data_IF_422535970095
#
_entry.id   IF_422535970095
#
_cell.length_a   1.000
_cell.length_b   1.000
_cell.length_c   1.000
_cell.angle_alpha   90.00
_cell.angle_beta   90.00
_cell.angle_gamma   90.00
#
_symmetry.space_group_name_H-M   'P 1'
#
loop_
_entity.id
_entity.type
_entity.pdbx_description
1 polymer ?
#
# COMPACT_ATOMS: atom_id res chain seq x y z
N UNK A 1 51.56 -8.90 1.62
CA UNK A 1 53.04 -8.76 2.88
C UNK A 1 53.43 -7.25 2.05
N UNK A 2 53.10 -6.24 2.31
CA UNK A 2 53.84 -4.74 2.23
C UNK A 2 53.65 -4.19 3.19
N UNK A 3 54.71 -3.82 4.37
CA UNK A 3 54.69 -2.15 5.38
C UNK A 3 54.15 -1.26 4.63
N UNK A 4 53.29 -0.50 5.14
CA UNK A 4 53.20 0.44 4.71
C UNK A 4 53.94 1.61 6.36
N UNK A 5 54.71 2.19 5.74
CA UNK A 5 55.44 2.96 7.15
C UNK A 5 54.94 4.51 7.24
N UNK A 6 54.17 4.83 8.01
CA UNK A 6 53.54 5.90 8.05
C UNK A 6 54.36 6.91 9.11
N UNK A 7 54.95 8.00 8.54
CA UNK A 7 55.70 9.15 9.09
C UNK A 7 54.87 10.34 8.28
N UNK A 8 54.62 11.12 9.58
CA UNK A 8 53.72 12.35 9.11
C UNK A 8 54.21 13.49 10.70
N UNK A 9 54.95 14.32 10.67
CA UNK A 9 54.37 15.77 10.57
C UNK A 9 56.24 16.63 10.25
N UNK A 10 56.30 17.97 10.01
CA UNK A 10 55.86 19.12 9.66
C UNK A 10 56.16 20.17 8.99
N UNK A 11 55.49 21.14 8.24
CA UNK A 11 55.21 22.37 8.04
C UNK A 11 55.33 22.22 6.46
N UNK A 12 54.59 23.42 6.28
CA UNK A 12 53.97 24.23 5.00
C UNK A 12 53.52 24.04 3.74
N UNK A 13 52.49 24.67 3.55
CA UNK A 13 51.63 25.18 2.11
C UNK A 13 50.98 24.41 1.71
N UNK A 14 49.89 24.30 1.27
CA UNK A 14 48.81 22.98 0.48
C UNK A 14 48.68 23.66 -0.80
N UNK A 15 48.14 22.22 -1.55
CA UNK A 15 47.17 22.58 -2.53
C UNK A 15 46.36 21.29 -3.34
N UNK A 16 45.12 21.90 -3.45
CA UNK A 16 43.93 20.78 -3.56
C UNK A 16 44.19 20.18 -5.34
N UNK A 17 42.98 19.54 -5.36
CA UNK A 17 42.03 18.60 -6.63
C UNK A 17 42.90 18.10 -7.69
N UNK A 18 42.32 17.32 -8.56
CA UNK A 18 41.37 17.08 -8.64
C UNK A 18 41.08 15.88 -9.93
N UNK A 19 40.37 14.54 -10.13
CA UNK A 19 39.87 14.06 -11.58
C UNK A 19 40.52 13.45 -12.30
N UNK A 20 40.46 12.29 -12.38
CA UNK A 20 39.91 11.58 -13.88
C UNK A 20 39.75 9.94 -13.74
N UNK A 21 38.54 9.67 -14.25
CA UNK A 21 37.77 8.48 -14.47
C UNK A 21 38.76 8.13 -15.98
N UNK A 22 38.29 6.48 -15.80
CA UNK A 22 38.40 6.05 -17.14
C UNK A 22 37.86 4.43 -16.64
N UNK A 23 36.50 4.22 -16.99
CA UNK A 23 35.93 2.59 -17.13
C UNK A 23 36.51 1.85 -18.49
N UNK A 24 35.93 0.80 -18.77
CA UNK A 24 35.80 -0.43 -19.76
C UNK A 24 36.82 -0.76 -20.70
N UNK A 25 37.32 -2.27 -20.41
CA UNK A 25 36.21 -2.84 -21.06
C UNK A 25 37.30 -4.92 -20.63
N UNK A 26 36.19 -5.49 -19.92
CA UNK A 26 36.76 -7.19 -20.91
C UNK A 26 37.91 -7.93 -21.18
N UNK A 27 38.27 -8.59 -20.50
CA UNK A 27 38.53 -10.38 -21.34
C UNK A 27 38.89 -11.60 -20.11
N UNK A 28 37.89 -12.42 -20.34
CA UNK A 28 37.69 -13.74 -20.13
C UNK A 28 39.25 -14.25 -19.80
N UNK A 29 39.70 -14.63 -18.66
CA UNK A 29 39.95 -16.33 -18.69
C UNK A 29 40.48 -16.74 -16.89
N UNK A 30 39.82 -18.20 -17.33
CA UNK A 30 39.96 -19.47 -16.55
C UNK A 30 41.03 -19.64 -14.92
N UNK A 31 39.69 -19.37 -13.68
CA UNK A 31 39.96 -20.20 -12.74
C UNK A 31 40.86 -21.37 -12.91
N UNK A 32 42.17 -20.97 -12.36
CA UNK A 32 43.50 -22.24 -12.38
C UNK A 32 43.38 -22.12 -10.62
N UNK A 33 43.15 -23.25 -9.99
CA UNK A 33 43.60 -23.83 -8.65
C UNK A 33 45.09 -23.90 -8.47
N UNK A 34 45.70 -23.15 -7.51
CA UNK A 34 46.99 -22.77 -7.23
C UNK A 34 46.76 -23.62 -6.13
N UNK A 35 46.93 -25.37 -5.88
CA UNK A 35 47.53 -26.42 -4.46
C UNK A 35 48.60 -25.99 -3.96
N UNK A 36 48.54 -25.20 -3.00
CA UNK A 36 50.20 -25.43 -2.17
C UNK A 36 50.05 -25.93 -0.92
N UNK A 37 50.41 -27.66 -0.98
CA UNK A 37 50.94 -28.15 0.08
C UNK A 37 51.92 -28.08 0.98
N UNK A 38 51.09 -27.31 2.38
CA UNK A 38 51.62 -27.55 3.58
C UNK A 38 51.14 -28.08 4.38
N UNK A 39 52.00 -29.62 4.75
CA UNK A 39 50.95 -30.96 5.46
C UNK A 39 51.65 -29.79 6.97
N UNK A 40 51.13 -29.53 7.97
CA UNK A 40 50.94 -29.61 9.43
C UNK A 40 49.17 -29.72 10.01
N UNK A 41 49.46 -30.76 10.83
CA UNK A 41 47.79 -31.51 11.49
C UNK A 41 47.03 -30.25 12.16
N UNK A 42 46.51 -29.45 11.22
CA UNK A 42 45.55 -28.07 11.73
C UNK A 42 44.45 -28.59 11.24
N UNK A 43 43.29 -29.26 12.47
CA UNK A 43 42.11 -29.78 12.16
C UNK A 43 41.31 -28.15 11.02
N UNK A 44 41.19 -28.65 10.04
CA UNK A 44 40.37 -28.15 9.29
C UNK A 44 38.96 -28.21 9.68
N UNK A 45 38.56 -26.96 10.47
CA UNK A 45 37.09 -26.46 10.72
C UNK A 45 37.19 -25.89 9.90
N UNK A 46 36.67 -25.99 8.22
CA UNK A 46 35.39 -25.63 7.13
C UNK A 46 35.11 -24.14 8.06
N UNK A 47 35.83 -22.93 7.60
CA UNK A 47 34.98 -21.55 7.99
C UNK A 47 33.41 -21.72 7.10
N UNK A 48 33.28 -22.07 7.13
CA UNK A 48 31.20 -21.48 5.72
C UNK A 48 31.47 -20.02 6.28
N UNK A 49 31.95 -19.66 5.31
CA UNK A 49 31.57 -18.02 5.32
C UNK A 49 30.29 -18.06 4.51
N UNK A 50 29.21 -18.25 4.95
CA UNK A 50 27.77 -17.53 4.55
C UNK A 50 27.49 -16.62 4.38
N UNK A 51 27.49 -16.28 2.94
CA UNK A 51 26.91 -15.43 1.68
C UNK A 51 26.01 -14.65 2.67
N UNK A 52 26.26 -13.45 2.50
CA UNK A 52 25.06 -12.52 3.69
C UNK A 52 23.68 -13.24 4.13
N UNK A 53 23.47 -12.96 5.51
CA UNK A 53 22.15 -13.41 5.51
C UNK A 53 21.30 -12.03 5.06
N UNK A 54 20.23 -12.97 4.03
CA UNK A 54 19.03 -11.95 3.63
C UNK A 54 17.87 -12.52 4.22
N UNK A 55 17.11 -10.85 4.13
CA UNK A 55 15.91 -11.26 4.57
C UNK A 55 14.64 -10.67 3.25
N UNK A 56 13.79 -11.64 2.83
CA UNK A 56 12.64 -11.81 2.22
C UNK A 56 11.93 -10.78 2.49
N UNK A 57 11.04 -9.47 2.15
CA UNK A 57 9.69 -9.49 2.94
C UNK A 57 8.89 -9.05 1.52
N UNK A 58 7.81 -9.22 1.43
CA UNK A 58 6.52 -9.23 1.06
C UNK A 58 5.54 -8.83 1.05
N UNK A 59 4.62 -8.39 -0.03
CA UNK A 59 4.92 -7.88 -1.66
C UNK A 59 6.21 -6.77 -1.46
N UNK A 60 7.08 -6.96 -2.44
CA UNK A 60 7.71 -6.24 -2.71
C UNK A 60 7.42 -4.64 -3.37
N UNK A 61 6.28 -4.84 -3.46
CA UNK A 61 5.66 -3.21 -3.98
C UNK A 61 4.90 -2.83 -3.10
N UNK A 62 3.98 -1.61 -3.01
CA UNK A 62 3.05 -1.03 -2.31
C UNK A 62 1.78 -1.82 -1.99
N UNK A 63 1.70 -2.27 -1.00
CA UNK A 63 0.69 -2.99 -0.40
C UNK A 63 -0.87 -2.20 -0.13
N UNK A 64 -1.57 -2.28 -0.77
CA UNK A 64 -2.48 -1.79 -0.97
C UNK A 64 -3.97 -2.18 0.00
N UNK A 65 -4.56 -1.60 0.84
CA UNK A 65 -5.54 -1.95 2.22
C UNK A 65 -6.57 -1.21 2.11
N UNK A 66 -8.25 -2.08 1.78
CA UNK A 66 -9.04 -1.06 2.44
C UNK A 66 -9.15 -0.97 4.25
N UNK A 67 -10.01 0.06 3.93
CA UNK A 67 -10.63 0.50 5.55
C UNK A 67 -11.34 -0.65 5.93
N UNK A 68 -11.32 -1.05 7.25
CA UNK A 68 -11.63 -2.42 8.16
C UNK A 68 -11.97 -3.82 7.38
N UNK A 69 -10.57 -4.03 6.35
CA UNK A 69 -10.50 -4.70 6.19
C UNK A 69 -9.38 -5.57 7.05
N UNK A 70 -8.87 -6.68 6.68
CA UNK A 70 -7.23 -7.19 7.28
C UNK A 70 -6.26 -7.27 5.86
N UNK A 71 -4.82 -7.11 5.98
CA UNK A 71 -3.68 -6.97 5.45
C UNK A 71 -2.91 -7.55 5.86
N UNK A 72 -2.00 -8.44 5.12
CA UNK A 72 -0.71 -9.56 5.47
C UNK A 72 0.16 -8.98 4.87
N UNK A 73 1.50 -9.04 5.21
CA UNK A 73 2.89 -8.48 4.78
C UNK A 73 3.85 -10.15 4.96
N UNK A 74 4.55 -10.41 4.47
CA UNK A 74 4.93 -12.00 4.75
C UNK A 74 6.94 -11.41 4.86
N UNK A 75 7.11 -12.17 6.18
CA UNK A 75 8.56 -12.16 6.06
C UNK A 75 9.28 -13.46 6.13
N UNK A 76 10.15 -14.13 5.24
CA UNK A 76 11.22 -14.99 5.48
C UNK A 76 12.34 -14.56 5.61
N UNK A 77 13.18 -15.16 6.36
CA UNK A 77 14.81 -14.91 6.77
C UNK A 77 15.38 -16.36 6.08
N UNK A 78 16.85 -16.30 5.07
CA UNK A 78 17.03 -17.34 4.04
C UNK A 78 17.97 -18.22 4.87
N UNK A 79 18.75 -17.40 5.89
CA UNK A 79 19.78 -17.46 7.03
C UNK A 79 19.43 -17.64 8.07
N UNK A 80 20.23 -19.02 8.58
CA UNK A 80 19.37 -19.76 9.83
C UNK A 80 20.46 -18.76 11.08
N UNK A 81 19.41 -17.50 11.64
CA UNK A 81 20.40 -16.68 12.64
C UNK A 81 19.72 -17.22 14.26
N UNK A 82 20.84 -18.14 14.05
CA UNK A 82 20.37 -18.48 15.84
C UNK A 82 20.59 -17.61 17.27
N UNK A 83 19.23 -17.71 17.68
CA UNK A 83 19.27 -17.30 18.72
C UNK A 83 18.62 -15.54 19.21
N UNK A 84 18.10 -15.32 17.23
CA UNK A 84 17.15 -13.91 17.69
C UNK A 84 15.78 -14.69 17.04
N UNK A 85 15.03 -13.92 17.32
CA UNK A 85 13.15 -13.68 16.93
C UNK A 85 13.32 -12.66 15.84
N UNK A 86 12.55 -13.24 14.92
CA UNK A 86 12.15 -12.21 13.72
C UNK A 86 10.89 -11.15 14.34
N UNK A 87 11.06 -9.67 13.92
CA UNK A 87 10.37 -8.86 14.48
C UNK A 87 9.94 -8.06 13.80
N UNK A 88 8.74 -7.00 13.90
CA UNK A 88 8.08 -6.76 12.72
C UNK A 88 8.24 -5.21 13.12
N UNK A 89 8.27 -4.28 12.60
CA UNK A 89 8.47 -2.60 13.14
C UNK A 89 7.52 -1.76 11.91
N UNK A 90 7.12 -0.53 12.52
CA UNK A 90 6.75 0.63 11.73
C UNK A 90 7.39 1.92 12.06
N UNK A 91 7.32 2.41 11.03
CA UNK A 91 7.52 3.80 11.04
C UNK A 91 8.87 4.42 10.14
N UNK A 92 9.62 4.68 10.34
CA UNK A 92 10.99 5.86 9.58
C UNK A 92 12.09 4.93 10.22
N UNK A 93 13.12 4.76 9.70
CA UNK A 93 14.51 4.40 9.40
C UNK A 93 15.45 4.55 11.01
N UNK A 94 14.59 6.01 11.28
CA UNK A 94 15.44 6.02 12.49
C UNK A 94 14.85 5.86 14.12
N UNK A 95 13.74 5.65 14.21
CA UNK A 95 12.96 5.59 15.09
C UNK A 95 11.70 4.73 15.02
N UNK A 96 11.82 3.01 14.77
CA UNK A 96 10.86 1.98 14.51
C UNK A 96 10.13 1.45 15.88
N UNK A 97 9.06 1.69 15.43
CA UNK A 97 8.08 1.04 16.59
C UNK A 97 8.15 0.15 16.58
N UNK A 98 8.02 -1.24 17.28
CA UNK A 98 8.18 -2.27 17.70
C UNK A 98 6.78 -2.98 17.74
N UNK A 99 6.35 -4.09 16.33
CA UNK A 99 4.74 -4.42 16.37
C UNK A 99 4.74 -6.38 16.80
N UNK A 100 5.55 -6.83 16.55
CA UNK A 100 5.65 -7.94 16.95
C UNK A 100 7.05 -8.44 17.38
N UNK A 101 7.03 -9.62 18.10
CA UNK A 101 8.58 -10.12 18.36
C UNK A 101 8.91 -11.62 18.86
N UNK A 102 8.98 -12.36 17.14
CA UNK A 102 8.81 -13.76 16.96
C UNK A 102 7.26 -13.85 16.81
N UNK A 103 6.23 -15.06 17.22
CA UNK A 103 4.94 -14.89 17.48
C UNK A 103 3.71 -13.97 18.13
N UNK A 104 4.67 -13.52 18.93
CA UNK A 104 3.82 -12.18 19.74
C UNK A 104 4.59 -10.93 19.49
N UNK A 105 2.53 -10.31 19.69
CA UNK A 105 2.19 -8.76 19.19
C UNK A 105 2.17 -8.11 20.38
N UNK A 106 2.72 -6.98 19.98
CA UNK A 106 3.04 -5.83 21.30
C UNK A 106 1.56 -5.40 21.41
N UNK A 107 0.82 -5.50 20.43
CA UNK A 107 -0.74 -5.16 20.33
C UNK A 107 -1.78 -6.28 19.82
N UNK A 108 -2.14 -7.07 20.58
CA UNK A 108 -2.79 -8.40 20.17
C UNK A 108 -4.29 -8.25 19.54
N UNK A 109 -4.58 -7.06 19.93
CA UNK A 109 -6.28 -6.77 19.11
C UNK A 109 -6.01 -5.78 17.99
N UNK A 110 -4.51 -5.30 17.37
CA UNK A 110 -4.71 -4.47 15.83
C UNK A 110 -3.31 -5.98 15.28
N UNK A 111 -2.80 -6.74 15.88
CA UNK A 111 -1.78 -7.20 15.35
C UNK A 111 -1.57 -8.89 15.55
N UNK A 112 -0.94 -9.81 14.66
CA UNK A 112 -0.88 -10.99 14.68
C UNK A 112 -0.03 -11.22 14.11
N UNK A 113 0.57 -12.71 13.99
CA UNK A 113 1.33 -13.40 13.09
C UNK A 113 0.86 -14.70 12.59
N UNK A 114 0.86 -14.77 11.26
CA UNK A 114 0.36 -15.71 10.36
C UNK A 114 0.68 -15.96 9.07
N UNK A 115 0.63 -16.87 8.67
CA UNK A 115 1.78 -18.04 9.54
C UNK A 115 3.22 -17.43 10.26
N UNK A 116 2.74 -18.49 11.67
CA UNK A 116 4.22 -17.98 12.52
C UNK A 116 5.04 -19.47 12.25
N UNK A 117 5.61 -19.54 11.63
CA UNK A 117 7.01 -20.58 12.12
C UNK A 117 8.54 -20.74 12.25
N UNK A 118 8.81 -20.75 12.96
CA UNK A 118 9.66 -19.94 14.23
C UNK A 118 11.23 -21.02 13.57
N UNK A 119 10.46 -22.48 12.96
CA UNK A 119 12.08 -23.40 12.37
C UNK A 119 12.33 -22.29 11.26
N UNK A 120 11.35 -22.41 10.37
CA UNK A 120 12.13 -21.99 8.98
C UNK A 120 11.86 -20.26 8.44
N UNK A 121 12.08 -19.66 9.76
CA UNK A 121 11.79 -18.21 9.90
C UNK A 121 10.46 -17.28 8.99
N UNK A 122 9.54 -18.38 8.78
CA UNK A 122 8.80 -17.48 8.01
C UNK A 122 7.53 -16.66 8.87
N UNK A 123 7.39 -15.69 8.84
CA UNK A 123 6.43 -14.93 9.93
C UNK A 123 5.62 -13.57 9.07
N UNK A 124 4.30 -14.36 8.85
CA UNK A 124 3.42 -12.85 8.27
C UNK A 124 2.70 -12.57 9.44
N UNK A 125 3.05 -11.06 8.92
CA UNK A 125 2.34 -9.81 9.78
C UNK A 125 1.15 -9.86 9.16
N UNK A 126 0.01 -10.07 10.27
CA UNK A 126 -1.71 -9.50 9.58
C UNK A 126 -1.85 -8.06 10.64
N UNK A 127 -2.59 -7.29 9.69
CA UNK A 127 -3.13 -6.10 10.65
C UNK A 127 -4.26 -5.91 10.05
N UNK A 128 -5.27 -5.92 11.22
CA UNK A 128 -6.59 -6.60 11.34
C UNK A 128 -7.36 -4.76 11.60
N UNK A 129 -8.58 -4.54 10.64
CA UNK A 129 -9.67 -3.39 10.77
C UNK A 129 -8.94 -2.24 10.56
N UNK A 130 -7.72 -2.29 9.21
CA UNK A 130 -7.01 -0.91 9.10
C UNK A 130 -7.74 0.06 9.02
N UNK A 131 -7.04 0.87 9.42
CA UNK A 131 -7.54 2.50 9.31
C UNK A 131 -6.29 3.30 8.72
N UNK A 132 -6.39 4.37 8.31
CA UNK A 132 -5.74 5.27 7.51
C UNK A 132 -4.76 5.71 8.46
N UNK A 133 -4.36 5.36 9.52
CA UNK A 133 -3.28 5.86 10.59
C UNK A 133 -2.22 4.38 10.23
N UNK A 134 -2.95 3.19 9.83
CA UNK A 134 -1.59 2.30 9.32
C UNK A 134 -1.18 2.54 7.95
N UNK A 135 -1.85 3.60 7.85
CA UNK A 135 -0.47 3.77 6.41
C UNK A 135 0.70 3.86 6.59
N UNK A 136 2.02 4.08 5.83
CA UNK A 136 3.23 3.96 6.27
C UNK A 136 3.98 2.97 5.90
N UNK A 137 5.48 2.97 6.10
CA UNK A 137 6.42 1.76 5.91
C UNK A 137 6.82 1.42 6.93
N UNK A 138 6.30 -0.23 6.65
CA UNK A 138 6.69 -1.41 7.59
C UNK A 138 8.17 -2.51 7.12
N UNK A 139 8.91 -3.16 7.93
CA UNK A 139 9.69 -3.67 8.04
C UNK A 139 10.21 -4.86 8.84
N UNK A 140 10.75 -5.92 8.28
CA UNK A 140 10.73 -7.17 8.87
C UNK A 140 12.61 -7.28 9.17
N UNK A 141 13.00 -7.81 10.40
CA UNK A 141 14.09 -8.46 10.75
C UNK A 141 14.43 -8.83 11.91
N UNK A 142 15.54 -8.43 12.54
CA UNK A 142 16.38 -8.71 14.14
C UNK A 142 17.36 -7.88 14.20
N UNK A 143 17.90 -7.84 15.66
CA UNK A 143 18.81 -6.40 15.61
C UNK A 143 19.89 -7.20 14.95
N UNK A 144 20.16 -6.39 14.12
CA UNK A 144 21.85 -6.87 13.43
C UNK A 144 20.89 -6.48 11.76
N UNK A 145 19.93 -7.05 11.48
CA UNK A 145 19.05 -7.37 10.13
C UNK A 145 18.13 -6.84 9.65
N UNK A 146 17.72 -5.78 9.09
CA UNK A 146 16.57 -5.24 8.23
C UNK A 146 15.84 -5.40 6.84
N UNK A 147 14.87 -6.09 6.97
CA UNK A 147 14.75 -5.94 5.14
C UNK A 147 14.46 -5.20 4.49
N UNK A 148 14.02 -4.77 3.05
CA UNK A 148 13.76 -3.43 2.64
C UNK A 148 12.28 -2.98 3.32
N UNK A 149 11.89 -1.66 3.17
CA UNK A 149 10.41 -1.16 3.97
C UNK A 149 9.74 -1.34 3.04
N UNK A 150 8.58 -2.06 3.04
CA UNK A 150 7.11 -2.27 2.50
C UNK A 150 6.25 -0.78 2.71
N UNK A 151 5.76 -0.44 1.74
CA UNK A 151 4.75 0.70 1.70
C UNK A 151 3.27 0.50 2.34
N UNK A 152 2.49 0.41 2.75
CA UNK A 152 1.65 0.03 3.25
C UNK A 152 0.74 1.71 2.82
N UNK A 153 -0.41 1.47 1.27
CA UNK A 153 -1.41 2.84 1.35
C UNK A 153 -2.98 2.50 1.92
N UNK A 154 -3.71 3.29 2.30
CA UNK A 154 -4.84 2.97 2.59
C UNK A 154 -5.48 3.64 1.79
N UNK A 155 -7.15 2.89 1.61
CA UNK A 155 -7.30 3.37 0.76
C UNK A 155 -9.62 2.94 1.10
N UNK A 156 -10.21 3.56 1.33
CA UNK A 156 -11.69 3.30 1.01
C UNK A 156 -12.56 3.44 0.37
N UNK A 157 -13.47 2.38 0.30
CA UNK A 157 -14.50 2.39 -0.47
C UNK A 157 -15.57 3.70 -0.13
N UNK A 158 -16.57 3.82 -1.53
CA UNK A 158 -17.50 4.47 -1.11
C UNK A 158 -18.70 4.56 0.20
N UNK A 159 -18.51 5.41 0.55
CA UNK A 159 -19.78 5.10 2.12
C UNK A 159 -20.58 6.24 2.38
N UNK A 160 -21.84 6.55 2.76
CA UNK A 160 -22.55 7.20 2.83
C UNK A 160 -23.69 7.97 1.52
N UNK A 161 -23.37 7.28 0.54
CA UNK A 161 -23.93 7.07 -0.56
C UNK A 161 -25.49 8.10 -0.73
N UNK A 162 -25.79 8.95 -0.86
CA UNK A 162 -27.29 9.08 -0.96
C UNK A 162 -27.39 9.92 -2.00
N UNK A 163 -28.86 10.48 -1.83
CA UNK A 163 -29.30 11.53 -3.06
C UNK A 163 -29.73 12.45 -2.19
N UNK A 164 -29.24 13.92 -2.58
CA UNK A 164 -29.54 15.32 -1.66
C UNK A 164 -30.84 15.37 -1.30
N UNK A 165 -31.09 15.90 -2.66
CA UNK A 165 -32.85 16.17 -2.99
C UNK A 165 -33.97 15.74 -3.24
N UNK A 166 -34.03 14.16 -3.01
CA UNK A 166 -34.62 12.96 -3.19
C UNK A 166 -35.54 12.50 -1.96
N UNK A 167 -36.43 12.36 -1.54
CA UNK A 167 -37.70 12.09 -0.25
C UNK A 167 -38.46 10.53 -1.41
N UNK A 168 -38.85 9.82 -0.30
CA UNK A 168 -39.46 8.51 -0.74
C UNK A 168 -39.75 8.47 -2.52
N UNK A 169 -40.64 9.39 -1.97
CA UNK A 169 -41.67 9.78 -3.59
C UNK A 169 -41.45 11.38 -3.64
N UNK A 170 -40.70 10.90 -5.25
CA UNK A 170 -40.26 12.49 -5.66
C UNK A 170 -41.68 12.67 -7.24
N UNK A 171 -41.99 13.60 -7.03
CA UNK A 171 -43.10 14.04 -8.32
C UNK A 171 -42.14 14.65 -8.68
N UNK A 172 -41.79 14.35 -10.39
CA UNK A 172 -41.38 14.86 -11.18
C UNK A 172 -42.42 15.72 -12.72
N UNK A 173 -41.90 16.98 -13.08
CA UNK A 173 -42.86 17.51 -14.49
C UNK A 173 -42.42 16.97 -16.11
N UNK A 174 -43.33 16.38 -16.64
CA UNK A 174 -42.84 15.73 -17.92
C UNK A 174 -42.29 17.01 -18.84
N UNK A 175 -41.65 17.11 -19.39
CA UNK A 175 -40.60 18.28 -20.37
C UNK A 175 -39.73 18.61 -19.76
N UNK A 176 -39.85 18.95 -18.21
CA UNK A 176 -38.78 19.83 -17.42
C UNK A 176 -37.49 18.93 -17.20
N UNK A 177 -36.48 20.19 -17.14
CA UNK A 177 -34.90 19.40 -16.75
C UNK A 177 -35.53 19.05 -14.59
N UNK A 178 -35.14 18.07 -14.17
CA UNK A 178 -35.08 17.43 -13.13
C UNK A 178 -33.82 17.65 -12.71
N UNK A 179 -33.55 18.17 -11.69
CA UNK A 179 -31.77 17.91 -11.55
C UNK A 179 -31.55 16.82 -10.19
N UNK A 180 -30.98 15.70 -10.38
CA UNK A 180 -30.57 14.99 -9.15
C UNK A 180 -29.09 14.86 -8.49
N UNK A 181 -28.65 15.29 -7.38
CA UNK A 181 -27.82 14.96 -6.89
C UNK A 181 -27.39 13.83 -6.15
N UNK A 182 -25.96 13.28 -5.92
CA UNK A 182 -25.54 11.85 -5.41
C UNK A 182 -24.43 12.23 -4.76
N UNK A 183 -24.64 11.96 -3.41
CA UNK A 183 -23.76 12.64 -2.59
C UNK A 183 -22.71 10.96 -1.83
N UNK A 184 -21.08 11.31 -2.31
CA UNK A 184 -20.61 10.17 -1.67
C UNK A 184 -19.32 10.00 -0.87
N UNK A 185 -18.41 9.93 -0.12
CA UNK A 185 -17.13 9.76 0.34
C UNK A 185 -16.36 8.44 0.24
N UNK A 186 -15.15 9.03 -0.32
CA UNK A 186 -14.25 7.38 -0.37
C UNK A 186 -13.11 8.02 -0.64
N UNK A 187 -12.16 7.19 -0.61
CA UNK A 187 -10.18 7.56 -1.26
C UNK A 187 -9.97 6.38 -2.15
N UNK A 188 -9.34 6.59 -2.89
CA UNK A 188 -9.59 7.44 -4.13
C UNK A 188 -10.78 8.25 -3.68
N UNK A 189 -10.96 9.27 -4.19
CA UNK A 189 -12.43 9.68 -5.07
C UNK A 189 -12.93 8.69 -5.94
N UNK A 190 -14.06 9.06 -5.53
CA UNK A 190 -15.44 7.66 -6.55
C UNK A 190 -15.66 7.80 -7.37
N UNK A 191 -15.73 7.48 -8.14
CA UNK A 191 -16.60 7.82 -9.45
C UNK A 191 -18.49 7.32 -9.42
N UNK A 192 -18.86 7.95 -9.77
CA UNK A 192 -20.43 7.70 -9.95
C UNK A 192 -20.79 7.62 -11.19
N UNK A 193 -21.79 6.29 -11.74
CA UNK A 193 -22.77 6.75 -12.85
C UNK A 193 -23.96 6.62 -12.11
N UNK A 194 -24.82 7.37 -13.61
CA UNK A 194 -26.33 7.47 -12.78
C UNK A 194 -26.95 5.86 -13.91
N UNK A 195 -28.44 5.72 -13.77
CA UNK A 195 -29.41 4.57 -14.22
C UNK A 195 -30.76 5.28 -14.32
N UNK A 196 -31.51 4.80 -14.98
CA UNK A 196 -32.74 5.02 -15.43
C UNK A 196 -33.49 3.50 -15.51
N UNK A 197 -33.98 3.30 -14.61
CA UNK A 197 -34.91 1.92 -14.55
C UNK A 197 -33.63 0.64 -15.24
N UNK A 198 -33.15 1.06 -14.65
CA UNK A 198 -31.41 0.36 -14.55
C UNK A 198 -30.78 0.64 -16.56
N UNK A 199 -31.18 1.46 -17.08
CA UNK A 199 -30.59 1.86 -18.03
C UNK A 199 -29.39 2.73 -18.08
N UNK A 200 -28.28 2.69 -18.04
CA UNK A 200 -27.18 3.66 -18.26
C UNK A 200 -27.54 5.19 -18.33
N UNK A 201 -27.39 6.45 -17.75
CA UNK A 201 -27.45 7.79 -18.54
C UNK A 201 -25.90 8.48 -18.17
N UNK A 202 -25.39 8.67 -19.41
CA UNK A 202 -24.36 9.73 -19.52
C UNK A 202 -24.77 11.21 -19.58
N UNK A 203 -25.34 11.82 -20.72
CA UNK A 203 -26.12 12.84 -20.87
C UNK A 203 -26.49 13.68 -19.62
N UNK A 204 -26.19 14.91 -19.40
CA UNK A 204 -26.60 16.06 -18.43
C UNK A 204 -25.58 15.19 -17.17
N UNK A 205 -24.99 14.73 -17.00
CA UNK A 205 -24.10 14.15 -15.74
C UNK A 205 -23.03 15.18 -15.87
N UNK A 206 -22.59 15.32 -14.38
CA UNK A 206 -21.38 16.20 -13.89
C UNK A 206 -20.92 15.92 -12.45
N UNK A 207 -19.72 16.16 -12.56
CA UNK A 207 -19.02 15.82 -11.09
C UNK A 207 -17.62 16.37 -10.68
N UNK A 208 -17.83 16.87 -8.76
CA UNK A 208 -16.92 17.40 -8.31
C UNK A 208 -16.79 16.92 -6.90
N UNK A 209 -15.30 16.57 -6.84
CA UNK A 209 -14.55 16.24 -5.64
C UNK A 209 -14.07 17.55 -4.93
N UNK A 210 -14.54 17.30 -3.50
CA UNK A 210 -13.84 18.32 -2.59
C UNK A 210 -12.64 18.11 -2.22
N UNK A 211 -11.63 18.72 -1.86
CA UNK A 211 -10.46 18.92 -0.84
C UNK A 211 -10.72 17.59 -0.60
N UNK A 212 -9.77 17.00 -0.09
CA UNK A 212 -9.36 15.70 0.95
C UNK A 212 -9.27 16.27 2.24
N UNK A 213 -10.57 15.52 2.73
CA UNK A 213 -10.79 15.77 3.94
C UNK A 213 -9.66 15.64 5.69
N UNK A 214 -9.16 16.55 6.46
CA UNK A 214 -7.96 15.94 7.18
C UNK A 214 -8.31 15.23 8.28
N UNK A 215 -9.36 15.06 8.40
CA UNK A 215 -9.83 14.22 9.62
C UNK A 215 -10.01 13.03 9.19
N UNK A 216 -10.66 12.66 8.20
CA UNK A 216 -11.82 11.57 8.20
C UNK A 216 -10.51 11.01 6.68
N UNK A 217 -10.13 11.80 6.28
CA UNK A 217 -8.87 11.25 4.72
C UNK A 217 -10.04 11.27 3.63
N UNK A 218 -10.94 11.53 3.89
CA UNK A 218 -12.00 11.14 2.34
C UNK A 218 -11.64 12.37 1.52
N UNK A 219 -12.62 12.15 0.22
CA UNK A 219 -13.03 12.94 -0.98
C UNK A 219 -14.42 12.54 -0.92
N UNK A 220 -15.45 14.11 -0.45
CA UNK A 220 -16.61 13.71 -0.92
C UNK A 220 -17.02 13.95 -2.37
N UNK A 221 -17.21 13.07 -3.16
CA UNK A 221 -17.79 13.09 -4.65
C UNK A 221 -19.14 13.41 -4.75
N UNK A 222 -19.69 14.82 -5.40
CA UNK A 222 -21.11 15.11 -5.65
C UNK A 222 -20.89 14.93 -7.43
N UNK A 223 -21.98 14.34 -7.54
CA UNK A 223 -22.62 14.17 -9.06
C UNK A 223 -24.01 14.59 -9.02
N UNK A 224 -23.99 14.99 -10.25
CA UNK A 224 -25.37 15.52 -10.68
C UNK A 224 -25.56 15.28 -11.80
N UNK A 225 -26.94 15.01 -11.69
CA UNK A 225 -27.18 14.40 -12.96
C UNK A 225 -28.52 15.42 -13.31
N UNK A 226 -28.75 16.02 -14.90
CA UNK A 226 -29.53 17.19 -15.38
C UNK A 226 -30.49 15.96 -16.40
N UNK A 227 -31.50 15.74 -16.11
CA UNK A 227 -32.98 14.80 -17.08
C UNK A 227 -33.89 15.47 -17.14
N UNK A 228 -34.69 15.10 -18.13
CA UNK A 228 -35.89 15.49 -18.52
C UNK A 228 -36.52 14.40 -19.22
N UNK A 229 -38.05 14.44 -18.38
CA UNK A 229 -39.06 12.86 -18.60
C UNK A 229 -39.67 13.58 -19.77
N UNK A 230 -40.31 11.99 -20.31
CA UNK A 230 -41.19 12.21 -21.34
C UNK A 230 -42.36 11.66 -20.80
N UNK A 231 -43.58 12.38 -21.14
CA UNK A 231 -45.19 12.41 -20.44
C UNK A 231 -45.51 11.03 -20.47
N UNK A 232 -44.77 9.64 -21.39
CA UNK A 232 -45.39 8.42 -21.67
C UNK A 232 -44.85 7.89 -20.34
N UNK A 233 -43.30 7.61 -19.64
CA UNK A 233 -42.58 6.85 -19.04
C UNK A 233 -43.43 6.87 -17.43
N UNK A 234 -44.51 7.41 -17.34
CA UNK A 234 -44.94 6.85 -15.97
C UNK A 234 -44.40 7.18 -14.57
N UNK A 235 -44.29 6.08 -13.77
CA UNK A 235 -42.54 6.16 -12.80
C UNK A 235 -41.90 5.60 -13.13
N UNK A 236 -40.66 5.88 -12.25
CA UNK A 236 -39.58 5.57 -12.96
C UNK A 236 -38.76 5.53 -11.86
N UNK A 237 -37.65 4.68 -11.82
CA UNK A 237 -36.40 4.56 -10.62
C UNK A 237 -35.15 5.42 -11.39
N UNK A 238 -34.82 6.54 -10.61
CA UNK A 238 -33.36 6.63 -10.74
C UNK A 238 -32.28 6.43 -9.50
N UNK A 239 -31.53 6.03 -9.83
CA UNK A 239 -30.25 5.26 -9.47
C UNK A 239 -28.83 6.06 -9.58
N UNK A 240 -28.12 6.23 -8.47
CA UNK A 240 -26.63 6.66 -8.88
C UNK A 240 -25.73 5.17 -7.96
N UNK A 241 -25.05 5.07 -8.63
CA UNK A 241 -23.78 4.21 -8.47
C UNK A 241 -22.32 4.35 -8.37
N UNK A 242 -21.80 4.82 -6.76
CA UNK A 242 -20.27 5.11 -6.50
C UNK A 242 -19.50 4.25 -6.27
N UNK A 243 -18.29 4.21 -7.23
CA UNK A 243 -17.13 2.99 -6.96
C UNK A 243 -15.68 3.64 -7.43
N UNK A 244 -14.70 2.71 -6.54
CA UNK A 244 -13.34 3.38 -6.73
C UNK A 244 -12.87 1.73 -6.64
N UNK A 245 -11.38 1.82 -6.65
CA UNK A 245 -10.22 0.58 -6.44
C UNK A 245 -10.49 -0.09 -5.56
N UNK A 246 -10.83 0.30 -3.95
CA UNK A 246 -11.68 -0.04 -2.59
C UNK A 246 -13.05 -1.16 -2.65
N UNK A 247 -13.96 -0.77 -3.78
CA UNK A 247 -15.31 -0.92 -4.02
C UNK A 247 -15.46 -2.39 -4.37
N UNK A 248 -14.20 -3.20 -4.76
CA UNK A 248 -13.82 -4.51 -5.45
C UNK A 248 -15.09 -4.63 -6.31
N UNK A 249 -16.45 -5.62 -6.64
CA UNK A 249 -17.41 -5.63 -7.62
C UNK A 249 -18.55 -5.20 -6.85
N UNK A 250 -18.48 -4.51 -6.16
CA UNK A 250 -19.96 -4.01 -5.94
C UNK A 250 -20.01 -2.46 -5.33
N UNK A 251 -20.44 -1.54 -5.97
CA UNK A 251 -20.72 -0.41 -5.98
C UNK A 251 -21.85 0.25 -4.38
N UNK A 252 -21.45 1.12 -3.87
CA UNK A 252 -22.27 1.92 -3.18
C UNK A 252 -23.42 2.29 -3.88
N UNK A 253 -24.75 1.97 -3.20
CA UNK A 253 -25.94 2.44 -4.82
C UNK A 253 -26.76 3.49 -3.39
N UNK A 254 -27.15 4.68 -4.26
CA UNK A 254 -28.79 5.15 -4.16
C UNK A 254 -29.97 5.37 -5.06
N UNK A 255 -31.06 5.16 -4.84
CA UNK A 255 -32.14 4.88 -5.52
C UNK A 255 -33.53 6.04 -5.47
N UNK A 256 -34.43 6.22 -5.96
CA UNK A 256 -36.05 6.69 -5.96
C UNK A 256 -36.66 6.92 -7.01
N UNK A 257 -37.93 6.36 -6.56
CA UNK A 257 -38.71 6.65 -7.46
C UNK A 257 -39.40 8.30 -7.62
N UNK A 258 -39.63 8.32 -8.50
CA UNK A 258 -39.97 9.48 -9.50
C UNK A 258 -41.27 9.17 -9.81
N UNK A 259 -42.56 10.06 -9.80
CA UNK A 259 -43.82 9.61 -10.35
C UNK A 259 -43.47 11.16 -11.58
N UNK A 260 -44.30 10.84 -12.51
CA UNK A 260 -43.83 11.46 -13.86
C UNK A 260 -45.76 12.28 -14.06
N UNK A 261 -45.47 13.69 -13.55
CA UNK A 261 -46.85 14.25 -13.99
C UNK A 261 -46.76 14.85 -14.99
N UNK A 262 -47.89 14.85 -15.76
CA UNK A 262 -48.68 15.89 -16.75
C UNK A 262 -49.17 16.91 -16.49
N UNK A 263 -48.86 18.06 -16.01
CA UNK A 263 -49.52 19.55 -15.78
C UNK A 263 -49.04 20.56 -16.34
#
# INVERSE_FOLDING_TARGET
MCLMKVISHFYRSGIYFSNACNTFATSNMALKEVLLLVVVGIAYIPLHIVTGANIDVGPSTAVIASVGTSVSMWCKVNTVTTGWYTQWVRGANNNPSLLTEGCISVDAAKYSVNPCDQTNHNFTLVISNVQFSDGGGYACGHSGMSSDWVIVSVIAAPRGTRLLNATADLEVRAQQDTTFMCETKAYPAATVTWEIDGTAVTSGVTHINSARDVTTQLITTTSTLKYMFQKTQGSKTVTCKASNSASGSTPAVASVNVDIICK
#
